data_IF_881054921995
#
_entry.id   IF_881054921995
#
_cell.length_a   1.000
_cell.length_b   1.000
_cell.length_c   1.000
_cell.angle_alpha   90.00
_cell.angle_beta   90.00
_cell.angle_gamma   90.00
#
_symmetry.space_group_name_H-M   'P 1'
#
loop_
_entity.id
_entity.type
_entity.pdbx_description
1 polymer ?
#
# COMPACT_ATOMS: atom_id res chain seq x y z
N UNK A 1 -61.54 -18.32 -0.25
CA UNK A 1 -61.52 -19.21 1.36
C UNK A 1 -60.18 -18.79 1.63
N UNK A 2 -60.08 -18.05 2.39
CA UNK A 2 -58.94 -17.36 3.82
C UNK A 2 -58.71 -17.53 4.14
N UNK A 3 -58.29 -18.79 4.61
CA UNK A 3 -57.32 -19.24 6.11
C UNK A 3 -56.36 -18.19 6.46
N UNK A 4 -57.22 -17.46 7.31
CA UNK A 4 -56.34 -16.76 8.57
C UNK A 4 -56.37 -17.99 9.49
N UNK A 5 -54.95 -18.17 9.41
CA UNK A 5 -54.40 -18.85 10.78
C UNK A 5 -54.07 -18.17 11.58
N UNK A 6 -55.32 -17.49 12.58
CA UNK A 6 -54.80 -17.28 14.03
C UNK A 6 -53.99 -18.17 14.73
N UNK A 7 -53.20 -18.56 14.71
CA UNK A 7 -52.17 -19.37 15.48
C UNK A 7 -51.83 -18.38 16.75
N UNK A 8 -52.76 -18.95 18.25
CA UNK A 8 -52.71 -18.40 19.02
C UNK A 8 -50.99 -18.57 19.60
N UNK A 9 -50.51 -17.90 19.71
CA UNK A 9 -48.64 -18.23 20.17
C UNK A 9 -48.74 -18.86 21.67
N UNK A 10 -48.37 -19.87 21.82
CA UNK A 10 -48.07 -20.67 22.67
C UNK A 10 -47.60 -19.91 23.91
N UNK A 11 -47.74 -20.16 24.83
CA UNK A 11 -47.76 -19.84 25.93
C UNK A 11 -46.45 -20.45 26.59
N UNK A 12 -45.13 -20.02 26.47
CA UNK A 12 -43.78 -20.53 26.94
C UNK A 12 -44.14 -20.39 28.76
N UNK A 13 -43.35 -20.35 29.66
CA UNK A 13 -43.18 -20.68 30.71
C UNK A 13 -42.79 -19.21 31.02
N UNK A 14 -42.98 -18.35 32.13
CA UNK A 14 -42.89 -16.87 32.35
C UNK A 14 -41.50 -16.95 33.42
N UNK A 15 -41.83 -18.44 33.97
CA UNK A 15 -40.64 -18.37 35.14
C UNK A 15 -39.61 -18.04 34.84
N UNK A 16 -39.45 -16.84 35.43
CA UNK A 16 -37.19 -16.69 35.33
C UNK A 16 -36.90 -17.46 36.72
N UNK A 17 -36.07 -17.87 36.52
CA UNK A 17 -35.79 -19.15 37.83
C UNK A 17 -34.03 -18.14 38.78
N UNK A 18 -34.51 -18.00 40.00
CA UNK A 18 -33.59 -17.69 40.77
C UNK A 18 -31.85 -17.14 40.27
N UNK A 19 -31.68 -18.45 39.95
CA UNK A 19 -30.17 -18.70 39.90
C UNK A 19 -29.99 -17.83 38.38
N UNK A 20 -30.46 -17.91 37.29
CA UNK A 20 -30.77 -16.73 36.13
C UNK A 20 -30.78 -15.31 36.59
N UNK A 21 -31.50 -14.73 37.97
CA UNK A 21 -31.53 -13.64 38.31
C UNK A 21 -29.83 -13.13 38.85
N UNK A 22 -29.44 -14.30 39.63
CA UNK A 22 -28.00 -13.91 39.77
C UNK A 22 -27.07 -13.92 39.08
N UNK A 23 -26.89 -14.96 37.95
CA UNK A 23 -25.98 -14.48 37.16
C UNK A 23 -26.44 -13.55 36.64
N UNK A 24 -27.77 -13.22 36.03
CA UNK A 24 -28.01 -11.52 35.58
C UNK A 24 -26.69 -10.63 35.75
N UNK A 25 -27.47 -10.40 37.32
CA UNK A 25 -26.96 -9.81 38.76
C UNK A 25 -25.33 -9.41 38.12
N UNK A 26 -24.46 -10.65 38.55
CA UNK A 26 -22.89 -11.03 38.73
C UNK A 26 -22.39 -10.26 37.42
N UNK A 27 -23.10 -10.54 36.21
CA UNK A 27 -23.37 -9.78 35.12
C UNK A 27 -23.43 -8.53 34.88
N UNK A 28 -23.96 -7.66 35.73
CA UNK A 28 -24.31 -6.25 35.53
C UNK A 28 -25.64 -6.30 34.78
N UNK A 29 -26.51 -6.89 34.97
CA UNK A 29 -27.77 -6.77 34.11
C UNK A 29 -29.11 -7.48 35.06
N UNK A 30 -30.05 -6.60 35.08
CA UNK A 30 -31.34 -7.59 35.77
C UNK A 30 -31.96 -7.76 34.65
N UNK A 31 -32.29 -9.17 34.98
CA UNK A 31 -33.27 -9.42 33.78
C UNK A 31 -34.97 -9.12 34.29
N UNK A 32 -35.99 -8.88 33.56
CA UNK A 32 -37.04 -8.30 33.12
C UNK A 32 -38.40 -9.33 33.59
N UNK A 33 -38.33 -9.98 32.18
CA UNK A 33 -39.23 -10.79 31.71
C UNK A 33 -38.67 -11.74 30.70
N UNK A 34 -39.16 -12.49 30.39
CA UNK A 34 -38.80 -13.74 29.02
C UNK A 34 -39.37 -12.77 27.63
N UNK A 35 -38.82 -13.26 26.53
CA UNK A 35 -39.45 -12.15 25.24
C UNK A 35 -39.45 -13.06 24.31
N UNK A 36 -39.68 -13.09 22.83
CA UNK A 36 -39.51 -13.53 21.58
C UNK A 36 -40.31 -14.93 21.70
N UNK A 37 -39.31 -16.08 22.78
CA UNK A 37 -39.44 -17.57 22.73
C UNK A 37 -39.00 -17.84 23.98
N UNK A 38 -39.20 -19.27 24.59
CA UNK A 38 -38.65 -20.27 25.45
C UNK A 38 -37.18 -19.63 25.99
N UNK A 39 -36.31 -19.28 25.33
CA UNK A 39 -34.86 -18.92 25.41
C UNK A 39 -34.32 -17.69 25.23
N UNK A 40 -35.27 -16.82 25.18
CA UNK A 40 -34.71 -15.51 25.55
C UNK A 40 -35.19 -14.29 26.68
N UNK A 41 -33.88 -13.95 26.97
CA UNK A 41 -34.48 -12.96 28.29
C UNK A 41 -34.63 -11.50 27.65
N UNK A 42 -35.53 -10.72 28.45
CA UNK A 42 -34.89 -9.34 28.35
C UNK A 42 -34.28 -8.92 29.69
N UNK A 43 -33.08 -8.03 29.06
CA UNK A 43 -32.01 -7.78 30.01
C UNK A 43 -31.62 -6.54 30.18
N UNK A 44 -32.10 -5.85 31.63
CA UNK A 44 -31.40 -4.21 31.62
C UNK A 44 -30.34 -4.21 31.55
N UNK A 45 -29.50 -3.29 31.25
CA UNK A 45 -28.23 -3.29 31.67
C UNK A 45 -28.21 -1.92 32.29
N UNK A 46 -26.95 -2.43 33.85
CA UNK A 46 -27.01 -1.58 34.83
C UNK A 46 -26.37 -0.39 33.93
N UNK A 47 -25.38 -0.33 33.29
CA UNK A 47 -24.31 1.23 32.74
C UNK A 47 -25.21 2.23 32.30
N UNK A 48 -26.16 1.26 31.23
CA UNK A 48 -26.84 2.62 30.41
C UNK A 48 -28.56 2.17 30.35
N UNK A 49 -29.36 1.17 31.62
CA UNK A 49 -30.32 1.33 31.67
C UNK A 49 -31.17 0.83 30.59
N UNK A 50 -30.66 0.85 29.35
CA UNK A 50 -31.28 0.42 27.82
C UNK A 50 -31.76 -1.40 28.43
N UNK A 51 -32.68 -1.91 27.50
CA UNK A 51 -33.14 -3.10 27.58
C UNK A 51 -33.00 -3.73 26.46
N UNK A 52 -32.42 -5.21 26.41
CA UNK A 52 -31.77 -5.96 25.10
C UNK A 52 -32.08 -7.42 25.38
N UNK A 53 -33.21 -8.01 24.20
CA UNK A 53 -33.01 -9.24 23.92
C UNK A 53 -31.78 -10.40 24.18
N UNK A 54 -31.46 -11.29 25.20
CA UNK A 54 -30.03 -12.36 24.90
C UNK A 54 -30.88 -13.60 25.48
N UNK A 55 -30.30 -14.43 24.91
CA UNK A 55 -30.54 -16.13 25.42
C UNK A 55 -30.28 -16.15 26.42
N UNK A 56 -31.18 -17.29 26.60
CA UNK A 56 -30.56 -18.20 28.40
C UNK A 56 -29.01 -18.25 28.17
N UNK A 57 -28.98 -19.56 26.98
CA UNK A 57 -27.44 -19.82 27.07
C UNK A 57 -26.10 -18.75 26.88
N UNK A 58 -26.59 -17.50 26.13
CA UNK A 58 -25.74 -16.83 26.18
C UNK A 58 -25.26 -16.04 27.96
N UNK A 59 -26.30 -15.67 28.77
CA UNK A 59 -26.57 -15.01 29.94
C UNK A 59 -25.97 -16.42 30.80
N UNK A 60 -25.94 -17.73 30.83
CA UNK A 60 -25.25 -18.77 31.88
C UNK A 60 -23.73 -19.26 31.47
N UNK A 61 -23.51 -19.21 30.13
CA UNK A 61 -22.13 -19.68 29.77
C UNK A 61 -21.23 -18.50 29.39
N UNK A 62 -21.62 -17.47 29.10
CA UNK A 62 -20.51 -16.17 28.35
C UNK A 62 -21.10 -14.79 29.32
N UNK A 63 -20.30 -13.94 29.00
CA UNK A 63 -20.88 -12.79 29.27
C UNK A 63 -21.79 -11.92 28.31
N UNK A 64 -22.86 -11.33 28.29
CA UNK A 64 -23.79 -10.62 27.68
C UNK A 64 -22.94 -9.55 27.49
N UNK A 65 -23.17 -9.27 26.12
CA UNK A 65 -22.10 -7.31 25.42
C UNK A 65 -23.71 -7.11 25.56
N UNK A 66 -24.03 -5.35 26.13
CA UNK A 66 -24.98 -4.88 25.92
C UNK A 66 -24.96 -3.77 24.13
N UNK A 67 -25.52 -4.36 23.65
CA UNK A 67 -25.92 -4.03 22.37
C UNK A 67 -25.99 -2.18 22.19
N UNK A 68 -26.54 -1.66 23.17
CA UNK A 68 -26.57 0.24 23.20
C UNK A 68 -25.32 0.47 24.21
N UNK A 69 -24.64 -0.44 25.00
CA UNK A 69 -23.10 0.09 25.50
C UNK A 69 -22.18 0.60 24.19
N UNK A 70 -22.31 -0.94 23.34
CA UNK A 70 -21.44 -1.04 22.66
C UNK A 70 -21.46 -0.22 20.98
N UNK A 71 -22.54 0.51 20.92
CA UNK A 71 -23.31 1.39 19.80
C UNK A 71 -22.78 2.67 20.47
N UNK A 72 -23.24 3.06 21.95
CA UNK A 72 -22.49 4.02 22.06
C UNK A 72 -21.36 4.49 21.85
N UNK A 73 -20.33 3.44 22.37
CA UNK A 73 -18.87 3.07 22.40
C UNK A 73 -18.57 3.54 20.80
N UNK A 74 -19.03 3.10 20.11
CA UNK A 74 -18.72 3.18 18.45
C UNK A 74 -19.06 4.86 17.94
N UNK A 75 -20.17 5.32 18.76
CA UNK A 75 -20.28 7.07 18.55
C UNK A 75 -19.35 7.78 19.09
N UNK A 76 -18.76 7.45 20.40
CA UNK A 76 -18.07 7.82 20.85
C UNK A 76 -16.50 7.97 20.36
N UNK A 77 -16.25 7.06 19.89
CA UNK A 77 -14.91 6.50 19.13
C UNK A 77 -14.86 7.50 17.81
N UNK A 78 -16.17 7.57 17.35
CA UNK A 78 -16.12 8.28 15.82
C UNK A 78 -15.88 9.72 16.11
N UNK A 79 -17.08 10.49 16.91
CA UNK A 79 -16.73 11.61 17.67
C UNK A 79 -15.12 12.15 18.09
N UNK A 80 -14.45 11.41 18.78
CA UNK A 80 -13.09 11.16 19.52
C UNK A 80 -12.24 11.30 18.26
N UNK A 81 -12.56 10.37 17.02
CA UNK A 81 -12.20 10.64 15.43
C UNK A 81 -11.94 12.21 14.65
N UNK A 82 -13.24 12.56 14.71
CA UNK A 82 -13.65 13.76 14.05
C UNK A 82 -14.44 13.37 13.40
N UNK A 83 -15.49 12.06 13.34
CA UNK A 83 -16.27 11.73 12.36
C UNK A 83 -17.73 11.49 12.91
N UNK A 84 -18.72 11.46 12.72
CA UNK A 84 -20.04 11.64 12.58
C UNK A 84 -20.64 9.91 12.43
N UNK A 85 -20.83 9.62 13.45
CA UNK A 85 -21.25 7.46 12.95
C UNK A 85 -22.76 7.73 12.51
N UNK A 86 -22.54 6.76 11.20
CA UNK A 86 -23.62 6.82 9.69
C UNK A 86 -23.99 5.34 10.51
N UNK A 87 -24.31 4.71 11.65
CA UNK A 87 -24.61 3.13 11.39
C UNK A 87 -23.74 1.91 10.67
N UNK A 88 -24.84 0.71 11.75
CA UNK A 88 -23.86 -0.29 11.21
C UNK A 88 -23.85 -0.70 9.41
N UNK A 89 -22.56 -1.31 9.21
CA UNK A 89 -22.65 -2.46 8.08
C UNK A 89 -23.33 -3.45 8.15
N UNK A 90 -24.63 -3.61 7.64
CA UNK A 90 -25.68 -4.71 7.34
C UNK A 90 -24.75 -5.88 6.86
N UNK A 91 -24.10 -5.38 6.15
CA UNK A 91 -23.41 -6.91 5.18
C UNK A 91 -22.10 -7.37 6.03
N UNK A 92 -21.79 -6.73 7.04
CA UNK A 92 -20.09 -6.83 7.80
C UNK A 92 -20.56 -6.42 9.04
N UNK A 93 -20.15 -7.76 10.03
CA UNK A 93 -20.26 -7.14 11.62
C UNK A 93 -18.66 -6.88 11.73
N UNK A 94 -17.58 -6.53 11.13
CA UNK A 94 -16.57 -5.33 11.40
C UNK A 94 -16.55 -4.03 10.70
N UNK A 95 -17.47 -3.63 9.87
CA UNK A 95 -17.58 -2.62 9.60
C UNK A 95 -18.93 -1.73 9.79
N UNK A 96 -18.52 -0.27 9.76
CA UNK A 96 -19.99 0.93 10.49
C UNK A 96 -19.48 1.64 8.75
N UNK A 97 -20.38 2.56 8.88
CA UNK A 97 -20.50 3.76 7.72
C UNK A 97 -20.36 4.79 9.11
N UNK A 98 -19.58 6.35 8.25
CA UNK A 98 -18.94 7.13 9.18
C UNK A 98 -19.24 8.32 8.06
N UNK A 99 -19.76 9.70 8.70
CA UNK A 99 -19.78 10.74 7.88
C UNK A 99 -18.33 11.99 8.28
N UNK A 100 -17.56 12.29 6.87
CA UNK A 100 -16.47 12.64 7.58
C UNK A 100 -16.81 14.15 7.31
N UNK A 101 -15.59 15.53 8.06
CA UNK A 101 -15.73 16.69 8.17
C UNK A 101 -15.69 16.98 7.05
N UNK A 102 -15.31 16.52 5.47
CA UNK A 102 -16.04 16.60 4.48
C UNK A 102 -17.06 16.43 3.57
N UNK A 103 -17.94 15.97 4.58
CA UNK A 103 -19.60 15.56 4.23
C UNK A 103 -19.52 13.96 3.54
N UNK A 104 -18.41 13.30 3.22
CA UNK A 104 -18.08 12.22 2.31
C UNK A 104 -18.75 11.36 3.55
N UNK A 105 -19.73 10.32 2.93
CA UNK A 105 -19.54 9.34 3.61
C UNK A 105 -18.71 7.98 3.57
N UNK A 106 -17.89 7.45 4.69
CA UNK A 106 -17.00 5.83 4.46
C UNK A 106 -17.72 4.94 5.61
N UNK A 107 -17.04 4.49 4.25
CA UNK A 107 -17.13 2.66 5.67
C UNK A 107 -15.75 2.23 6.05
N UNK A 108 -16.02 2.03 7.39
CA UNK A 108 -14.52 1.64 7.60
C UNK A 108 -14.83 0.51 9.20
N UNK A 109 -13.47 0.14 9.50
CA UNK A 109 -13.48 -0.71 10.51
C UNK A 109 -13.92 -0.25 11.66
N UNK A 110 -14.08 -1.05 13.04
CA UNK A 110 -14.61 -0.56 14.06
C UNK A 110 -12.80 -0.42 15.08
N UNK A 111 -12.12 -1.16 14.40
CA UNK A 111 -10.48 -0.95 14.80
C UNK A 111 -9.71 0.05 14.47
N UNK A 112 -9.72 0.04 13.29
CA UNK A 112 -9.47 1.25 12.42
C UNK A 112 -10.11 2.47 13.68
N UNK A 113 -11.25 2.89 13.74
CA UNK A 113 -12.04 4.09 14.08
C UNK A 113 -11.17 4.02 15.61
N UNK A 114 -11.56 3.29 16.64
CA UNK A 114 -10.75 3.01 17.76
C UNK A 114 -9.34 3.32 17.66
N UNK A 115 -8.66 3.06 17.06
CA UNK A 115 -7.25 3.46 16.95
C UNK A 115 -7.29 4.92 16.72
N UNK A 116 -8.17 5.58 15.51
CA UNK A 116 -8.25 6.76 15.30
C UNK A 116 -8.24 8.32 16.56
N UNK A 117 -9.23 7.39 16.87
CA UNK A 117 -9.99 8.10 18.74
C UNK A 117 -8.76 7.95 19.04
N UNK A 118 -7.91 7.19 19.71
CA UNK A 118 -7.20 7.07 20.57
C UNK A 118 -5.95 7.98 20.00
N UNK A 119 -5.69 8.75 18.88
CA UNK A 119 -4.41 9.33 18.07
C UNK A 119 -3.60 8.66 17.55
N UNK A 120 -3.60 7.17 17.47
CA UNK A 120 -2.65 6.76 16.80
C UNK A 120 -2.49 6.81 15.52
N UNK A 121 -3.72 6.92 14.41
CA UNK A 121 -3.49 7.04 13.04
C UNK A 121 -5.10 8.11 13.38
N UNK A 122 -4.60 8.96 11.37
CA UNK A 122 -6.20 9.44 10.91
C UNK A 122 -6.60 8.35 10.28
N UNK A 123 -7.79 9.31 10.13
CA UNK A 123 -9.22 8.50 9.13
C UNK A 123 -8.91 9.18 8.00
N UNK A 124 -8.35 9.17 6.83
CA UNK A 124 -8.62 9.91 5.48
C UNK A 124 -9.62 9.82 4.88
N UNK A 125 -10.49 10.58 4.10
CA UNK A 125 -11.19 10.40 3.68
C UNK A 125 -10.68 9.92 1.98
N UNK A 126 -11.16 8.82 0.93
CA UNK A 126 -10.42 8.43 -0.35
C UNK A 126 -11.11 9.22 -1.54
N UNK A 127 -12.10 9.59 -1.39
CA UNK A 127 -12.68 10.79 -2.31
C UNK A 127 -12.00 12.45 -1.90
N UNK A 128 -11.98 12.91 -1.05
CA UNK A 128 -10.59 13.95 -0.44
C UNK A 128 -9.55 13.56 -1.47
N UNK A 129 -9.19 12.37 -1.08
CA UNK A 129 -7.70 11.94 -1.81
C UNK A 129 -7.60 12.30 -3.28
N UNK A 130 -8.81 11.31 -3.41
CA UNK A 130 -8.52 11.17 -4.98
C UNK A 130 -8.53 12.40 -5.69
N UNK A 131 -9.87 13.70 -5.25
CA UNK A 131 -9.91 14.81 -5.77
C UNK A 131 -8.53 15.66 -5.50
N UNK A 132 -7.74 15.54 -4.28
CA UNK A 132 -6.31 16.17 -4.43
C UNK A 132 -5.37 15.44 -5.12
N UNK A 133 -5.58 14.19 -5.75
CA UNK A 133 -4.26 13.42 -6.67
C UNK A 133 -4.97 14.03 -7.98
N UNK A 134 -5.94 14.02 -8.14
CA UNK A 134 -6.64 14.85 -9.84
C UNK A 134 -5.84 16.54 -9.28
N UNK A 135 -5.92 17.33 -8.55
CA UNK A 135 -5.63 18.64 -8.66
C UNK A 135 -4.22 18.87 -8.75
N UNK A 136 -3.20 17.88 -8.23
CA UNK A 136 -2.13 17.43 -8.24
C UNK A 136 -1.70 17.68 -9.54
N UNK A 137 -2.37 16.20 -10.33
CA UNK A 137 -2.09 15.86 -11.78
C UNK A 137 -2.27 17.16 -12.69
N UNK A 138 -3.30 17.80 -12.55
CA UNK A 138 -3.72 19.09 -13.27
C UNK A 138 -2.48 20.14 -12.98
N UNK A 139 -2.25 20.33 -12.12
CA UNK A 139 -1.53 21.28 -11.46
C UNK A 139 -0.06 21.36 -12.56
N UNK A 140 0.24 19.81 -12.66
CA UNK A 140 1.48 19.69 -13.37
C UNK A 140 1.28 19.54 -14.73
N UNK A 141 -0.19 19.79 -15.43
CA UNK A 141 -0.86 19.53 -17.13
C UNK A 141 -0.78 18.34 -16.65
N UNK A 142 -0.96 17.02 -16.36
CA UNK A 142 -1.29 15.90 -16.58
C UNK A 142 -2.69 15.38 -16.04
N UNK A 143 -3.14 14.28 -16.43
CA UNK A 143 -5.15 14.02 -16.19
C UNK A 143 -4.18 12.53 -15.01
N UNK A 144 -5.19 12.10 -14.06
CA UNK A 144 -5.02 11.07 -13.14
C UNK A 144 -5.92 10.24 -13.78
N UNK A 145 -5.37 9.21 -14.73
CA UNK A 145 -6.55 7.71 -15.17
C UNK A 145 -6.75 6.72 -14.53
N UNK A 146 -5.86 6.58 -13.19
CA UNK A 146 -5.75 5.78 -12.45
C UNK A 146 -5.18 4.83 -11.52
N UNK A 147 -4.98 4.17 -10.72
CA UNK A 147 -4.43 3.11 -10.20
C UNK A 147 -3.08 2.75 -10.36
N UNK A 148 -1.98 2.50 -10.18
CA UNK A 148 -0.74 1.56 -10.41
C UNK A 148 -1.20 0.18 -11.42
N UNK A 149 -1.29 0.02 -12.33
CA UNK A 149 -1.14 -1.23 -12.75
C UNK A 149 -0.83 -2.68 -12.16
N UNK A 150 0.09 -2.51 -11.45
CA UNK A 150 1.54 -3.44 -10.33
C UNK A 150 0.48 -3.71 -9.25
N UNK A 151 -0.08 -2.71 -9.01
CA UNK A 151 -0.80 -2.38 -7.76
C UNK A 151 0.24 -2.35 -6.64
N UNK A 152 1.32 -0.84 -6.83
CA UNK A 152 1.45 0.13 -6.19
C UNK A 152 1.50 1.24 -5.64
N UNK A 153 0.83 1.14 -4.58
CA UNK A 153 -0.02 2.25 -4.24
C UNK A 153 0.79 3.15 -4.14
N UNK A 154 2.52 3.44 -4.13
CA UNK A 154 3.35 4.76 -4.28
C UNK A 154 2.95 5.49 -5.75
N UNK A 155 2.42 4.51 -6.45
CA UNK A 155 2.65 4.74 -7.86
C UNK A 155 0.73 4.84 -8.14
N UNK A 156 0.47 5.95 -9.42
CA UNK A 156 -0.82 6.04 -10.32
C UNK A 156 -0.44 6.17 -11.58
N UNK A 157 -1.01 5.87 -12.50
CA UNK A 157 -1.13 6.13 -13.58
C UNK A 157 -1.83 7.65 -13.89
N UNK A 158 -1.20 7.80 -15.01
CA UNK A 158 -1.60 9.25 -15.65
C UNK A 158 -1.22 9.19 -16.99
N UNK A 159 -2.13 10.14 -18.12
CA UNK A 159 -2.06 10.24 -19.23
C UNK A 159 -1.44 11.74 -19.74
N UNK A 160 -0.51 11.53 -20.10
CA UNK A 160 -0.01 13.32 -20.90
C UNK A 160 -0.77 13.78 -21.90
N UNK A 161 -1.82 14.60 -21.66
CA UNK A 161 -2.71 15.41 -22.39
C UNK A 161 -2.51 15.66 -23.91
N UNK A 162 -1.20 16.01 -24.20
CA UNK A 162 -0.14 16.54 -25.42
C UNK A 162 -0.18 15.67 -26.27
N UNK A 163 0.51 14.91 -25.60
CA UNK A 163 0.69 13.61 -26.81
C UNK A 163 0.32 11.95 -26.57
N UNK A 164 -1.22 12.12 -25.64
CA UNK A 164 -1.51 11.22 -25.00
C UNK A 164 -0.95 9.53 -24.15
N UNK A 165 0.39 10.23 -24.16
CA UNK A 165 0.63 9.06 -23.60
C UNK A 165 0.60 8.51 -21.90
N UNK A 166 0.29 7.14 -21.58
CA UNK A 166 0.07 6.79 -20.38
C UNK A 166 1.32 6.73 -19.80
N UNK A 167 1.72 6.68 -18.56
CA UNK A 167 2.85 6.20 -17.99
C UNK A 167 2.25 6.39 -16.51
N UNK A 168 3.18 5.30 -15.72
CA UNK A 168 3.40 5.84 -14.04
C UNK A 168 4.21 6.32 -13.56
N UNK A 169 3.61 7.04 -12.43
CA UNK A 169 4.23 8.57 -11.78
C UNK A 169 4.26 8.04 -10.50
N UNK A 170 5.70 8.17 -9.37
CA UNK A 170 5.29 8.58 -8.66
C UNK A 170 4.59 9.24 -7.66
N UNK A 171 3.72 8.95 -6.98
CA UNK A 171 2.77 10.05 -6.32
C UNK A 171 4.10 11.63 -5.70
N UNK A 172 4.84 11.30 -5.35
CA UNK A 172 6.19 11.76 -4.52
C UNK A 172 6.70 12.86 -5.66
N UNK A 173 6.80 12.26 -6.63
CA UNK A 173 7.34 12.96 -8.06
C UNK A 173 5.85 13.88 -8.57
N UNK A 174 4.73 13.33 -8.90
CA UNK A 174 3.97 14.28 -9.36
C UNK A 174 3.61 15.51 -8.85
N UNK A 175 3.67 15.27 -7.43
CA UNK A 175 3.36 16.43 -6.15
C UNK A 175 4.69 17.37 -6.15
N UNK A 176 5.85 17.17 -6.33
CA UNK A 176 7.19 18.01 -6.84
C UNK A 176 7.53 18.85 -7.92
N UNK A 177 6.87 18.26 -9.35
CA UNK A 177 7.02 18.06 -10.75
C UNK A 177 8.35 17.63 -11.06
N UNK A 178 8.95 16.51 -10.27
CA UNK A 178 10.02 15.74 -10.94
C UNK A 178 10.07 14.83 -11.39
N UNK A 179 8.99 14.78 -12.55
CA UNK A 179 9.19 14.08 -13.71
C UNK A 179 9.01 14.80 -15.01
N UNK A 180 8.82 13.49 -16.55
CA UNK A 180 8.54 14.12 -17.00
C UNK A 180 7.84 13.59 -17.98
N UNK A 181 7.22 13.60 -19.68
CA UNK A 181 6.71 12.28 -20.33
C UNK A 181 7.68 11.73 -21.21
N UNK A 182 7.66 10.37 -20.53
CA UNK A 182 8.31 9.19 -21.43
C UNK A 182 8.67 9.26 -22.80
N UNK A 183 7.55 9.58 -23.79
CA UNK A 183 7.12 10.08 -25.29
C UNK A 183 7.64 11.03 -25.54
N UNK A 184 7.42 12.52 -25.28
CA UNK A 184 7.70 14.01 -25.92
C UNK A 184 8.39 14.86 -25.15
N UNK A 185 8.62 14.35 -23.53
CA UNK A 185 9.48 14.85 -23.09
C UNK A 185 10.84 15.19 -23.30
N UNK A 186 11.42 16.27 -22.92
CA UNK A 186 12.90 16.63 -23.21
C UNK A 186 13.62 16.81 -22.14
N UNK A 187 12.77 16.24 -20.64
CA UNK A 187 13.38 15.97 -19.62
C UNK A 187 14.37 14.33 -19.87
N UNK A 188 15.05 14.39 -18.36
CA UNK A 188 16.65 13.20 -18.68
C UNK A 188 15.41 12.20 -18.65
N UNK A 189 14.25 11.68 -18.19
CA UNK A 189 13.75 10.13 -18.15
C UNK A 189 13.54 10.00 -19.19
N UNK A 190 13.05 11.16 -20.54
CA UNK A 190 12.97 10.61 -21.70
C UNK A 190 13.47 10.42 -22.78
N UNK A 191 14.53 11.35 -22.57
CA UNK A 191 15.51 11.38 -23.52
C UNK A 191 16.66 9.83 -24.05
N UNK A 192 16.88 9.60 -25.19
CA UNK A 192 17.99 8.21 -25.69
C UNK A 192 18.90 8.16 -24.40
N UNK A 193 19.00 7.07 -24.32
CA UNK A 193 20.24 6.04 -23.34
C UNK A 193 20.42 5.12 -23.40
N UNK A 194 21.43 4.77 -22.80
CA UNK A 194 22.56 3.60 -23.19
C UNK A 194 22.56 2.45 -21.74
N UNK A 195 22.09 1.45 -21.86
CA UNK A 195 23.01 0.30 -21.18
C UNK A 195 24.07 0.03 -21.22
N UNK A 196 25.08 0.32 -20.11
CA UNK A 196 26.87 -0.41 -20.25
C UNK A 196 26.94 -1.24 -19.73
N UNK A 197 28.19 -2.03 -20.23
CA UNK A 197 28.71 -2.90 -19.20
C UNK A 197 30.41 -1.83 -19.22
N UNK A 198 31.08 -1.45 -17.91
CA UNK A 198 32.08 -0.76 -18.15
C UNK A 198 33.51 -1.71 -17.24
N UNK A 199 34.54 -2.00 -17.74
CA UNK A 199 36.02 -2.56 -17.00
C UNK A 199 36.56 -1.50 -16.23
N UNK A 200 37.16 -1.94 -15.17
CA UNK A 200 37.94 -1.30 -14.49
C UNK A 200 38.98 -2.06 -13.95
N UNK A 201 40.49 -1.50 -14.32
CA UNK A 201 41.37 -2.25 -13.53
C UNK A 201 42.02 -1.53 -12.05
N UNK A 202 42.00 -2.36 -10.94
CA UNK A 202 42.44 -1.50 -10.25
C UNK A 202 44.08 -1.62 -10.26
N UNK A 203 44.45 -0.59 -9.41
CA UNK A 203 46.19 -1.21 -8.79
C UNK A 203 46.59 -2.21 -8.79
N UNK A 204 46.17 -2.83 -7.93
CA UNK A 204 46.44 -4.11 -6.94
C UNK A 204 46.57 -4.84 -8.29
N UNK A 205 45.90 -4.96 -9.97
CA UNK A 205 45.36 -6.14 -10.71
C UNK A 205 44.90 -6.67 -10.47
N UNK A 206 43.54 -6.33 -9.56
CA UNK A 206 42.04 -7.00 -9.54
C UNK A 206 41.21 -5.92 -11.08
N UNK A 207 40.66 -6.79 -11.63
CA UNK A 207 39.26 -6.28 -12.54
C UNK A 207 37.88 -6.36 -11.77
N UNK A 208 37.64 -5.26 -12.13
CA UNK A 208 36.08 -5.63 -11.66
C UNK A 208 35.06 -4.81 -13.04
N UNK A 209 33.79 -5.03 -12.71
CA UNK A 209 32.99 -4.83 -14.01
C UNK A 209 31.64 -3.93 -13.34
N UNK A 210 31.35 -2.66 -13.53
CA UNK A 210 30.27 -1.48 -13.89
C UNK A 210 29.40 -2.07 -14.75
N UNK A 211 27.80 -2.68 -13.99
CA UNK A 211 26.49 -2.23 -14.99
C UNK A 211 25.97 -1.03 -14.58
N UNK A 212 25.46 -0.45 -15.54
CA UNK A 212 24.52 1.05 -15.52
C UNK A 212 24.05 1.16 -16.54
N UNK A 213 23.36 2.52 -16.42
CA UNK A 213 22.39 3.62 -17.51
C UNK A 213 23.31 4.92 -17.73
N UNK A 214 23.42 5.45 -18.93
CA UNK A 214 23.55 6.80 -18.78
C UNK A 214 23.26 7.23 -20.42
N UNK A 215 23.22 8.86 -20.58
CA UNK A 215 22.87 9.28 -21.84
C UNK A 215 24.09 9.25 -22.82
N UNK A 216 25.27 9.23 -21.98
CA UNK A 216 26.32 9.42 -22.76
C UNK A 216 27.51 8.27 -21.75
N UNK A 217 27.75 7.01 -22.20
CA UNK A 217 28.22 5.98 -21.39
C UNK A 217 30.03 6.66 -21.57
N UNK A 218 30.69 7.17 -22.22
CA UNK A 218 31.96 7.69 -22.35
C UNK A 218 32.06 8.97 -21.61
N UNK A 219 31.53 9.86 -21.66
CA UNK A 219 31.76 10.78 -20.78
C UNK A 219 31.24 10.23 -19.38
N UNK A 220 30.18 9.57 -19.03
CA UNK A 220 29.95 8.74 -17.38
C UNK A 220 31.28 8.32 -17.26
N UNK A 221 32.31 7.05 -17.93
CA UNK A 221 33.55 6.83 -17.70
C UNK A 221 34.39 7.70 -17.74
N UNK A 222 34.64 8.96 -18.13
CA UNK A 222 35.82 9.25 -17.91
C UNK A 222 36.02 11.08 -17.29
N UNK A 223 34.66 11.10 -17.10
CA UNK A 223 34.31 12.52 -15.93
C UNK A 223 33.43 11.83 -15.05
N UNK A 224 32.85 11.37 -14.81
CA UNK A 224 32.02 10.70 -13.56
C UNK A 224 32.21 9.83 -12.85
N UNK A 225 33.27 8.80 -13.09
CA UNK A 225 32.81 7.11 -12.50
C UNK A 225 34.69 7.14 -11.70
N UNK A 226 35.66 7.94 -11.93
CA UNK A 226 36.77 7.98 -12.24
C UNK A 226 37.45 9.01 -10.74
N UNK A 227 37.78 8.40 -10.01
CA UNK A 227 38.53 9.15 -9.11
C UNK A 227 39.89 10.12 -9.65
N UNK A 228 40.59 9.07 -10.55
CA UNK A 228 41.86 9.22 -11.06
C UNK A 228 41.65 8.80 -12.42
N UNK A 229 42.41 9.91 -13.30
CA UNK A 229 42.20 9.88 -14.58
C UNK A 229 43.33 8.55 -15.38
N UNK A 230 44.15 8.26 -14.62
CA UNK A 230 45.32 7.43 -15.00
C UNK A 230 44.68 5.70 -14.83
N UNK A 231 43.39 5.67 -14.25
CA UNK A 231 42.74 4.05 -13.73
C UNK A 231 42.77 3.39 -15.30
N UNK A 232 43.11 2.01 -15.40
CA UNK A 232 43.08 1.71 -16.84
C UNK A 232 41.16 0.66 -16.43
N UNK A 233 40.17 1.77 -18.01
CA UNK A 233 39.29 1.30 -17.70
C UNK A 233 38.77 1.48 -19.16
N UNK A 234 37.67 0.71 -19.42
CA UNK A 234 37.41 0.98 -20.90
C UNK A 234 35.39 0.13 -20.61
N UNK A 235 35.28 0.95 -21.40
CA UNK A 235 33.73 -0.02 -22.30
C UNK A 235 33.90 -0.77 -22.69
N UNK A 236 32.75 -1.60 -21.99
CA UNK A 236 33.26 -3.35 -22.64
C UNK A 236 31.83 -3.94 -23.48
N UNK A 237 30.59 -3.18 -23.45
CA UNK A 237 29.21 -3.15 -23.99
C UNK A 237 28.67 -1.94 -23.83
N UNK A 238 27.72 -1.37 -24.89
CA UNK A 238 26.65 -0.35 -24.86
C UNK A 238 25.24 -1.27 -25.49
N UNK A 239 24.46 -1.08 -24.78
CA UNK A 239 22.73 -0.99 -25.46
C UNK A 239 22.23 0.09 -25.67
N UNK A 240 21.72 0.79 -27.03
CA UNK A 240 21.08 1.44 -27.08
C UNK A 240 19.47 1.35 -26.13
N UNK A 241 18.83 2.63 -25.55
CA UNK A 241 17.83 2.53 -25.14
C UNK A 241 16.48 3.84 -25.48
N UNK A 242 15.80 3.48 -25.82
CA UNK A 242 14.82 4.48 -26.62
C UNK A 242 14.49 5.76 -25.20
N UNK A 243 14.72 5.65 -24.12
CA UNK A 243 14.86 6.54 -22.91
C UNK A 243 15.46 6.72 -21.83
N UNK A 244 15.31 7.07 -20.90
CA UNK A 244 16.32 6.66 -19.76
C UNK A 244 15.80 6.12 -19.01
N UNK A 245 14.29 6.11 -18.81
CA UNK A 245 13.70 5.32 -17.81
C UNK A 245 13.50 3.96 -18.41
N UNK A 246 13.23 4.06 -19.63
CA UNK A 246 13.71 1.69 -20.01
C UNK A 246 15.25 1.15 -19.53
N UNK A 247 15.83 2.52 -19.83
CA UNK A 247 17.58 2.02 -19.71
C UNK A 247 17.34 1.94 -17.57
N UNK A 248 16.57 2.70 -16.99
CA UNK A 248 16.43 2.77 -15.76
C UNK A 248 15.84 1.29 -14.97
N UNK A 249 14.69 1.24 -15.85
CA UNK A 249 13.97 0.00 -15.47
C UNK A 249 14.72 -1.20 -15.48
N UNK A 250 15.23 -1.16 -16.85
CA UNK A 250 16.12 -2.47 -17.06
C UNK A 250 17.00 -2.66 -16.55
N UNK A 251 17.97 -1.42 -15.80
CA UNK A 251 18.99 -2.07 -15.30
C UNK A 251 18.76 -2.60 -13.89
N UNK A 252 17.69 -2.10 -13.60
CA UNK A 252 17.40 -2.19 -12.09
C UNK A 252 16.95 -4.05 -12.24
N UNK A 253 16.62 -4.48 -13.26
CA UNK A 253 15.72 -5.99 -13.48
C UNK A 253 17.31 -6.60 -13.69
N UNK A 254 18.17 -6.12 -13.91
CA UNK A 254 19.42 -6.95 -14.29
C UNK A 254 19.96 -7.00 -12.75
N UNK A 255 20.15 -5.82 -11.64
CA UNK A 255 20.70 -5.71 -10.70
C UNK A 255 20.10 -6.89 -9.98
N UNK A 256 18.64 -6.87 -10.11
CA UNK A 256 17.93 -8.00 -9.20
C UNK A 256 18.26 -9.56 -9.54
N UNK A 257 18.52 -9.65 -10.84
CA UNK A 257 18.89 -11.13 -11.38
C UNK A 257 20.07 -11.27 -10.79
N UNK A 258 21.12 -10.59 -10.97
CA UNK A 258 22.51 -10.46 -10.89
C UNK A 258 22.43 -10.66 -9.01
N UNK A 259 21.44 -9.84 -8.20
CA UNK A 259 21.56 -10.03 -6.58
C UNK A 259 21.35 -11.15 -6.26
N UNK A 260 20.47 -12.56 -6.96
CA UNK A 260 19.78 -13.42 -6.75
C UNK A 260 20.53 -14.13 -7.10
N UNK A 261 21.06 -14.52 -8.39
CA UNK A 261 21.72 -15.45 -8.54
C UNK A 261 23.72 -15.49 -8.73
N UNK A 262 24.31 -14.49 -8.68
CA UNK A 262 25.29 -14.39 -8.64
C UNK A 262 25.91 -13.36 -6.94
N UNK A 263 25.28 -13.27 -6.02
CA UNK A 263 25.87 -12.83 -4.98
C UNK A 263 27.12 -13.04 -4.73
N UNK A 264 28.21 -13.90 -4.84
CA UNK A 264 29.20 -13.91 -4.44
C UNK A 264 30.25 -13.15 -5.46
N UNK A 265 29.79 -12.93 -6.56
CA UNK A 265 30.62 -11.90 -7.60
C UNK A 265 29.76 -10.33 -7.37
N UNK A 266 29.29 -9.96 -6.22
CA UNK A 266 29.11 -8.43 -6.20
C UNK A 266 30.70 -7.84 -5.37
N UNK A 267 31.43 -6.94 -6.09
CA UNK A 267 32.44 -6.04 -5.27
C UNK A 267 32.21 -5.54 -3.96
N UNK A 268 32.91 -5.78 -3.12
CA UNK A 268 31.97 -4.68 -1.87
C UNK A 268 32.91 -3.75 -2.07
N UNK A 269 32.19 -2.59 -1.79
CA UNK A 269 32.49 -1.42 -1.58
C UNK A 269 34.35 -0.36 -1.35
N UNK A 270 34.45 -1.39 -0.21
CA UNK A 270 35.79 -1.02 0.49
C UNK A 270 37.13 -1.24 -0.56
N UNK A 271 36.53 -2.37 -1.93
CA UNK A 271 38.20 -3.23 -2.95
C UNK A 271 38.48 -1.67 -3.74
N UNK A 272 36.81 -0.86 -3.95
CA UNK A 272 37.18 0.30 -4.93
C UNK A 272 36.40 1.47 -4.68
N UNK A 273 36.19 1.89 -3.16
CA UNK A 273 36.02 3.10 -3.05
C UNK A 273 37.01 4.52 -3.14
N UNK A 274 38.50 3.98 -3.63
CA UNK A 274 39.58 5.04 -3.49
C UNK A 274 39.64 5.06 -5.07
N UNK A 275 39.28 4.24 -5.93
CA UNK A 275 39.29 4.32 -7.70
C UNK A 275 37.93 5.02 -8.01
N UNK A 276 37.08 5.11 -7.44
CA UNK A 276 35.47 5.38 -8.25
C UNK A 276 34.49 6.16 -7.38
N UNK A 277 34.23 6.41 -8.00
CA UNK A 277 33.08 7.93 -7.02
C UNK A 277 31.40 6.86 -7.44
N UNK A 278 31.19 5.17 -7.24
CA UNK A 278 30.14 4.96 -7.30
C UNK A 278 30.21 4.13 -5.86
N UNK A 279 29.13 3.69 -5.49
CA UNK A 279 29.05 2.95 -4.45
C UNK A 279 28.16 1.35 -4.12
N UNK A 280 27.44 1.38 -5.55
CA UNK A 280 27.32 -0.04 -5.51
C UNK A 280 27.46 -0.35 -7.21
N UNK A 281 26.97 -1.69 -7.36
CA UNK A 281 26.47 -2.08 -8.86
C UNK A 281 27.95 -2.48 -9.46
N UNK A 282 28.94 -2.49 -8.70
CA UNK A 282 30.28 -2.98 -9.32
C UNK A 282 30.32 -4.82 -8.87
N UNK A 283 30.80 -5.48 -9.95
CA UNK A 283 31.22 -6.89 -9.78
C UNK A 283 32.33 -6.93 -10.04
N UNK A 284 33.05 -8.26 -9.66
CA UNK A 284 34.05 -9.20 -9.81
C UNK A 284 34.36 -9.78 -11.54
N UNK A 285 35.12 -9.80 -12.04
CA UNK A 285 35.08 -9.86 -13.77
C UNK A 285 34.53 -11.30 -14.42
N UNK A 286 34.18 -12.01 -12.77
CA UNK A 286 33.29 -13.43 -13.03
C UNK A 286 31.96 -13.23 -13.49
N UNK A 287 31.49 -11.79 -13.02
CA UNK A 287 30.21 -11.40 -13.47
C UNK A 287 30.19 -10.99 -14.92
N UNK A 288 30.99 -10.18 -15.68
CA UNK A 288 31.13 -10.25 -17.04
C UNK A 288 30.21 -10.99 -17.85
N UNK A 289 30.45 -12.08 -18.52
CA UNK A 289 29.82 -12.99 -19.54
C UNK A 289 28.17 -13.11 -18.94
N UNK A 290 28.00 -13.28 -17.81
CA UNK A 290 26.53 -13.26 -17.19
C UNK A 290 25.64 -11.77 -17.74
N UNK A 291 26.68 -10.65 -17.49
CA UNK A 291 26.27 -9.41 -17.70
C UNK A 291 25.95 -8.65 -19.10
N UNK A 292 26.67 -9.67 -20.24
CA UNK A 292 26.99 -9.82 -21.46
C UNK A 292 25.86 -10.37 -21.68
N UNK A 293 25.68 -11.46 -21.52
CA UNK A 293 24.63 -11.92 -22.12
C UNK A 293 22.92 -11.48 -21.92
N UNK A 294 23.02 -11.12 -20.37
CA UNK A 294 21.63 -10.53 -20.26
C UNK A 294 21.52 -8.96 -20.98
N UNK A 295 22.85 -7.91 -21.51
CA UNK A 295 22.35 -6.74 -22.25
C UNK A 295 22.30 -7.59 -24.15
N UNK A 296 22.61 -8.44 -24.15
CA UNK A 296 22.14 -9.19 -25.80
C UNK A 296 20.87 -9.34 -25.67
N UNK A 297 20.15 -10.09 -24.54
CA UNK A 297 18.90 -10.53 -24.39
C UNK A 297 17.49 -8.95 -24.29
N UNK A 298 18.51 -7.67 -23.92
CA UNK A 298 17.64 -6.88 -23.88
C UNK A 298 17.78 -6.31 -25.31
N UNK A 299 19.15 -6.00 -25.84
CA UNK A 299 19.05 -5.85 -27.10
C UNK A 299 18.36 -6.34 -28.38
N UNK A 300 18.46 -7.35 -28.13
CA UNK A 300 17.07 -8.54 -29.11
C UNK A 300 15.55 -7.87 -28.51
N UNK A 301 15.93 -7.70 -27.46
CA UNK A 301 14.15 -7.37 -27.46
C UNK A 301 14.07 -5.78 -28.13
N UNK A 302 14.93 -5.09 -27.82
CA UNK A 302 14.57 -3.72 -28.84
C UNK A 302 14.29 -3.78 -29.83
N UNK A 303 15.18 -4.45 -30.71
CA UNK A 303 15.13 -4.96 -32.05
C UNK A 303 14.06 -5.42 -32.43
N UNK A 304 13.29 -6.11 -31.63
CA UNK A 304 11.96 -6.73 -32.42
C UNK A 304 11.09 -5.73 -32.36
#
# INVERSE_FOLDING_TARGET
MNNSSTATPAAFPLTIHPHWRAAAEAKGFGILQRVKDRYHLLLSCHTCRRTHASKIFVLMNSQPQCPHCIQDRWQADAEAAGLQWAGRDPQSRHHSFYIANCGHRLRRQFELIKRAAAGICDVRCELCQQQKEQEEAEAQGWELIGTDPDGNQNYRLYRHPECGHEQRVARANMQTGRFGCGLCGEDWPAAPSHLYAMQFKLPNGTCLVKLGFSRNPDSRLRHQLLKHRDLDAKILKTVPMATGQLALQAEKRLHAKLQAGFPDQIAPPELYSDALRVRSEVYFAGAAQVIFAMLDAIKAEEDS
#
